data_IF_079935505770
#
_entry.id   IF_079935505770
#
_cell.length_a   1.000
_cell.length_b   1.000
_cell.length_c   1.000
_cell.angle_alpha   90.00
_cell.angle_beta   90.00
_cell.angle_gamma   90.00
#
_symmetry.space_group_name_H-M   'P 1'
#
loop_
_entity.id
_entity.type
_entity.pdbx_description
1 polymer ?
#
# COMPACT_ATOMS: atom_id res chain seq x y z
N UNK A 1 -33.10 -0.12 -4.75
CA UNK A 1 -32.32 0.88 -3.54
C UNK A 1 -32.52 2.27 -3.85
N UNK A 2 -31.78 2.56 -5.54
CA UNK A 2 -31.54 4.06 -5.78
C UNK A 2 -32.77 4.83 -5.25
N UNK A 3 -33.84 4.25 -5.67
CA UNK A 3 -35.12 4.70 -5.68
C UNK A 3 -35.78 5.14 -4.65
N UNK A 4 -35.47 4.81 -3.38
CA UNK A 4 -35.29 4.61 -2.50
C UNK A 4 -34.71 5.70 -1.87
N UNK A 5 -33.47 5.78 -2.06
CA UNK A 5 -32.85 6.68 -2.05
C UNK A 5 -32.83 8.08 -2.35
N UNK A 6 -33.62 8.55 -3.45
CA UNK A 6 -34.19 9.69 -3.84
C UNK A 6 -35.34 10.03 -3.42
N UNK A 7 -36.47 9.23 -2.73
CA UNK A 7 -36.84 9.48 -1.93
C UNK A 7 -36.65 9.87 -0.59
N UNK A 8 -35.39 9.04 0.02
CA UNK A 8 -35.64 9.81 1.37
C UNK A 8 -34.68 11.41 0.92
N UNK A 9 -33.58 11.50 0.03
CA UNK A 9 -33.37 12.90 -0.23
C UNK A 9 -34.09 13.91 -0.45
N UNK A 10 -35.58 13.25 -1.03
CA UNK A 10 -35.94 14.31 -1.36
C UNK A 10 -36.95 14.60 0.06
N UNK A 11 -37.04 13.72 0.77
CA UNK A 11 -38.50 14.04 2.28
C UNK A 11 -37.73 14.74 3.35
N UNK A 12 -36.07 14.74 3.27
CA UNK A 12 -35.13 15.38 4.46
C UNK A 12 -34.34 16.13 4.09
N UNK A 13 -34.66 17.37 4.72
CA UNK A 13 -33.39 18.43 4.63
C UNK A 13 -31.85 18.42 5.21
N UNK A 14 -31.66 17.49 5.77
CA UNK A 14 -30.34 16.89 6.55
C UNK A 14 -29.68 16.57 4.94
N UNK A 15 -28.32 16.56 4.76
CA UNK A 15 -27.52 15.50 3.80
C UNK A 15 -27.59 14.40 3.77
N UNK A 16 -28.13 13.79 2.30
CA UNK A 16 -27.98 11.92 2.53
C UNK A 16 -26.76 11.49 1.88
N UNK A 17 -26.03 10.86 2.31
CA UNK A 17 -25.28 10.33 1.87
C UNK A 17 -25.15 8.67 1.72
N UNK A 18 -24.96 8.30 0.42
CA UNK A 18 -25.13 6.62 -0.36
C UNK A 18 -23.79 6.17 -0.39
N UNK A 19 -23.87 4.15 -0.07
CA UNK A 19 -23.15 3.71 -0.20
C UNK A 19 -23.66 2.73 -1.33
N UNK A 20 -23.58 3.47 -2.60
CA UNK A 20 -23.47 2.34 -3.98
C UNK A 20 -24.97 2.32 -4.20
N UNK A 21 -26.01 3.45 -3.52
CA UNK A 21 -27.23 3.51 -3.50
C UNK A 21 -27.95 4.52 -4.58
N UNK A 22 -27.35 4.58 -5.82
CA UNK A 22 -27.42 6.17 -6.89
C UNK A 22 -26.62 7.12 -6.60
N UNK A 23 -26.62 7.85 -8.17
CA UNK A 23 -26.49 9.20 -8.21
C UNK A 23 -27.56 10.29 -7.25
N UNK A 24 -28.49 9.51 -6.93
CA UNK A 24 -29.45 11.03 -6.29
C UNK A 24 -29.43 11.35 -5.06
N UNK A 25 -28.31 11.55 -4.45
CA UNK A 25 -27.89 11.75 -3.02
C UNK A 25 -26.82 12.77 -3.27
N UNK A 26 -26.23 13.48 -1.60
CA UNK A 26 -25.85 14.59 -1.45
C UNK A 26 -24.37 14.22 -1.77
N UNK A 27 -23.98 13.09 -1.27
CA UNK A 27 -22.17 12.51 -1.43
C UNK A 27 -22.55 11.12 -1.49
N UNK A 28 -21.44 10.37 -2.11
CA UNK A 28 -20.97 9.33 -1.93
C UNK A 28 -20.16 8.80 -0.78
N UNK A 29 -20.30 7.68 -0.41
CA UNK A 29 -19.58 6.79 0.74
C UNK A 29 -18.36 6.06 -0.20
N UNK A 30 -17.45 5.36 0.15
CA UNK A 30 -16.33 4.48 -0.32
C UNK A 30 -15.45 4.23 0.56
N UNK A 31 -15.20 2.72 0.67
CA UNK A 31 -14.20 1.99 1.59
C UNK A 31 -12.74 2.58 0.50
N UNK A 32 -11.95 2.86 1.21
CA UNK A 32 -10.41 3.31 0.29
C UNK A 32 -9.85 2.13 0.33
N UNK A 33 -10.12 1.27 0.81
CA UNK A 33 -9.15 -0.53 0.16
C UNK A 33 -10.41 -0.84 -1.13
N UNK A 34 -11.14 -0.41 -1.07
CA UNK A 34 -12.55 -1.04 -2.44
C UNK A 34 -12.10 -0.69 -3.56
N UNK A 35 -11.55 1.76 -3.24
CA UNK A 35 -11.36 1.84 -4.58
C UNK A 35 -9.75 1.68 -5.09
N UNK A 36 -8.75 1.14 -4.06
CA UNK A 36 -7.31 0.75 -4.17
C UNK A 36 -7.43 -0.68 -4.71
N UNK A 37 -8.29 -1.38 -4.67
CA UNK A 37 -8.39 -2.44 -4.87
C UNK A 37 -7.12 -3.55 -3.87
N UNK A 38 -7.43 -3.14 -2.40
CA UNK A 38 -6.46 -3.75 -1.61
C UNK A 38 -7.47 -5.19 -0.99
N UNK A 39 -8.47 -5.67 -1.16
CA UNK A 39 -9.58 -5.93 -0.77
C UNK A 39 -10.09 -7.05 -1.78
N UNK A 40 -9.50 -8.83 -1.82
CA UNK A 40 -9.12 -9.59 -2.67
C UNK A 40 -10.64 -10.21 -2.36
N UNK A 41 -10.95 -11.11 -1.68
CA UNK A 41 -11.71 -12.13 -0.76
C UNK A 41 -13.27 -12.15 -1.87
N UNK A 42 -13.43 -10.73 -1.80
CA UNK A 42 -15.05 -10.08 -2.00
C UNK A 42 -14.81 -8.83 -2.35
N UNK A 43 -15.56 -9.08 -3.93
CA UNK A 43 -16.19 -7.62 -4.64
C UNK A 43 -17.56 -7.36 -5.06
N UNK A 44 -18.35 -6.69 -4.37
CA UNK A 44 -19.55 -6.02 -4.15
C UNK A 44 -20.04 -5.67 -5.20
N UNK A 45 -21.14 -5.62 -6.11
CA UNK A 45 -21.29 -5.39 -7.58
C UNK A 45 -21.35 -3.80 -7.13
N UNK A 46 -21.42 -2.93 -6.38
CA UNK A 46 -21.41 -1.34 -5.95
C UNK A 46 -20.07 -0.66 -5.90
N UNK A 47 -19.00 -1.48 -5.62
CA UNK A 47 -18.13 -1.29 -5.20
C UNK A 47 -17.09 -0.74 -7.08
N UNK A 48 -16.92 -0.07 -7.19
CA UNK A 48 -15.79 0.56 -8.74
C UNK A 48 -14.36 0.43 -7.78
N UNK A 49 -13.42 -0.72 -8.37
CA UNK A 49 -12.13 -0.64 -8.16
C UNK A 49 -11.08 0.15 -9.03
N UNK A 50 -10.62 1.41 -8.92
CA UNK A 50 -9.61 2.54 -10.05
C UNK A 50 -8.59 2.08 -10.11
N UNK A 51 -7.71 1.18 -9.03
CA UNK A 51 -6.70 0.87 -9.34
C UNK A 51 -6.56 -0.67 -8.95
N UNK A 52 -5.44 -1.63 -8.99
CA UNK A 52 -5.27 -2.87 -8.89
C UNK A 52 -4.24 -3.08 -7.72
N UNK A 53 -4.45 -2.59 -6.70
CA UNK A 53 -3.76 -2.38 -5.43
C UNK A 53 -3.00 -3.32 -4.79
N UNK A 54 -3.79 -4.38 -4.87
CA UNK A 54 -3.16 -5.97 -4.31
C UNK A 54 -2.04 -6.16 -5.50
N UNK A 55 -2.29 -6.55 -6.38
CA UNK A 55 -1.32 -6.71 -7.51
C UNK A 55 0.30 -6.13 -7.46
N UNK A 56 -0.66 -4.25 -7.70
CA UNK A 56 1.27 -3.37 -7.73
C UNK A 56 1.57 -3.55 -5.95
N UNK A 57 1.01 -4.31 -4.78
CA UNK A 57 1.87 -4.32 -3.73
C UNK A 57 2.43 -5.36 -3.68
N UNK A 58 1.88 -6.61 -4.38
CA UNK A 58 2.22 -7.50 -4.67
C UNK A 58 3.19 -8.24 -5.02
N UNK A 59 3.69 -7.30 -6.70
CA UNK A 59 4.64 -7.21 -7.16
C UNK A 59 5.87 -6.14 -6.68
N UNK A 60 5.29 -5.52 -5.97
CA UNK A 60 6.80 -4.30 -5.34
C UNK A 60 7.57 -5.34 -4.23
N UNK A 61 6.81 -6.41 -3.50
CA UNK A 61 7.34 -7.06 -2.65
C UNK A 61 8.06 -8.03 -2.92
N UNK A 62 6.99 -8.50 -4.01
CA UNK A 62 8.13 -9.82 -4.95
C UNK A 62 9.75 -9.71 -5.21
N UNK A 63 9.36 -8.22 -6.16
CA UNK A 63 10.82 -7.39 -6.74
C UNK A 63 12.02 -6.91 -5.27
N UNK A 64 11.31 -6.52 -4.53
CA UNK A 64 12.16 -6.92 -3.54
C UNK A 64 12.70 -7.89 -2.84
N UNK A 65 12.08 -9.57 -2.73
CA UNK A 65 12.38 -10.65 -2.02
C UNK A 65 13.32 -10.81 -3.12
N UNK A 66 13.20 -10.67 -4.31
CA UNK A 66 14.30 -11.17 -5.31
C UNK A 66 15.21 -10.39 -5.52
N UNK A 67 15.31 -9.40 -5.27
CA UNK A 67 16.55 -8.37 -5.29
C UNK A 67 17.23 -8.83 -3.72
N UNK A 68 16.51 -9.10 -2.91
CA UNK A 68 17.52 -9.59 -1.60
C UNK A 68 17.88 -10.63 -1.68
N UNK A 69 17.13 -11.91 -2.60
CA UNK A 69 17.52 -13.21 -2.82
C UNK A 69 18.76 -13.31 -3.98
N UNK A 70 18.70 -12.48 -4.71
CA UNK A 70 19.95 -12.19 -5.94
C UNK A 70 21.31 -11.30 -5.36
N UNK A 71 21.53 -10.87 -4.10
CA UNK A 71 22.13 -9.77 -3.44
C UNK A 71 22.56 -8.73 -4.04
N UNK A 72 21.30 -8.07 -4.60
CA UNK A 72 21.66 -6.85 -5.23
C UNK A 72 20.26 -5.92 -4.08
N UNK A 73 20.08 -6.10 -3.74
CA UNK A 73 19.74 -5.26 -3.02
C UNK A 73 20.28 -5.69 -1.11
N UNK A 74 20.73 -4.55 -0.46
CA UNK A 74 20.88 -3.39 0.04
C UNK A 74 21.85 -2.82 -1.38
N UNK A 75 21.70 -1.94 -1.93
CA UNK A 75 23.34 -1.60 -3.46
C UNK A 75 23.76 -0.26 -2.20
N UNK A 76 24.68 0.14 -3.24
CA UNK A 76 25.72 1.27 -2.40
C UNK A 76 24.72 2.67 -2.79
N UNK A 77 24.15 2.69 -3.37
CA UNK A 77 23.16 4.25 -3.21
C UNK A 77 22.51 3.91 -2.22
N UNK A 78 21.46 2.63 -1.43
CA UNK A 78 20.94 2.66 -0.12
C UNK A 78 21.34 2.36 1.29
N UNK A 79 22.98 1.94 0.90
CA UNK A 79 23.28 1.85 2.16
C UNK A 79 24.20 2.78 2.18
N UNK A 80 24.49 2.89 4.05
CA UNK A 80 25.94 3.68 4.80
C UNK A 80 27.29 3.18 4.83
N UNK A 81 28.09 3.65 4.70
CA UNK A 81 29.27 3.28 4.76
C UNK A 81 30.22 3.55 6.16
N UNK A 82 30.70 2.81 6.26
CA UNK A 82 31.42 3.47 7.30
C UNK A 82 32.91 3.87 7.46
N UNK A 83 32.59 5.35 8.15
CA UNK A 83 34.12 5.75 8.00
C UNK A 83 35.40 4.73 7.78
N UNK A 84 36.77 5.02 7.31
CA UNK A 84 37.57 4.70 7.37
C UNK A 84 38.31 4.40 8.44
N UNK A 85 38.28 5.56 9.24
CA UNK A 85 38.73 5.57 10.59
C UNK A 85 38.16 4.88 12.21
N UNK A 86 36.69 4.48 11.39
CA UNK A 86 35.93 4.01 12.23
C UNK A 86 36.27 2.60 12.00
N UNK A 87 36.15 2.22 11.03
CA UNK A 87 36.21 0.85 10.44
C UNK A 87 37.92 0.68 10.87
N UNK A 88 39.10 0.92 10.97
CA UNK A 88 40.56 0.65 10.75
C UNK A 88 40.15 0.64 12.84
N UNK A 89 39.67 1.01 13.64
CA UNK A 89 39.01 0.70 14.69
C UNK A 89 38.74 -0.53 15.57
N UNK A 90 38.06 -0.29 14.60
CA UNK A 90 36.69 -1.64 14.68
C UNK A 90 37.77 -3.37 14.54
N UNK A 91 38.53 -2.92 13.52
CA UNK A 91 39.55 -4.32 12.84
C UNK A 91 40.48 -4.38 13.92
N UNK A 92 40.69 -2.93 14.50
CA UNK A 92 42.44 -3.58 15.71
C UNK A 92 41.87 -3.66 16.80
N UNK A 93 40.51 -3.76 17.06
CA UNK A 93 39.34 -4.10 18.07
C UNK A 93 39.35 -5.56 18.05
N UNK A 94 38.82 -5.97 17.42
CA UNK A 94 38.15 -7.45 17.08
C UNK A 94 39.47 -8.97 16.77
N UNK A 95 41.14 -8.05 16.38
CA UNK A 95 41.65 -9.23 15.08
C UNK A 95 41.19 -9.53 14.14
N UNK A 96 41.89 -10.13 13.42
CA UNK A 96 42.12 -10.55 11.92
C UNK A 96 40.50 -11.42 11.51
N UNK A 97 39.66 -11.60 12.44
CA UNK A 97 38.73 -13.09 12.43
C UNK A 97 37.47 -12.43 11.70
N UNK A 98 36.98 -11.18 11.59
CA UNK A 98 36.25 -10.54 10.71
C UNK A 98 36.04 -10.87 9.46
N UNK A 99 35.65 -11.96 8.39
CA UNK A 99 35.35 -12.10 7.10
C UNK A 99 33.95 -12.40 7.18
N UNK A 100 33.48 -10.87 6.34
CA UNK A 100 32.53 -10.89 5.44
C UNK A 100 32.40 -11.74 4.52
N UNK A 101 31.08 -12.92 4.52
CA UNK A 101 31.15 -14.05 3.64
C UNK A 101 29.71 -13.52 2.95
#
# INVERSE_FOLDING_TARGET
IRDRSKIVKNELKIPVYGIGAGSCVDGQLVIVHDILGLFWDFKPKFIKQYINGEQMFHNAINEYANEVHLQKFPDNEHSYNMKEEELEKLLGMSGSSWKYD
#
